data_IF_476672021592
#
_entry.id   IF_476672021592
#
_cell.length_a   1.000
_cell.length_b   1.000
_cell.length_c   1.000
_cell.angle_alpha   90.00
_cell.angle_beta   90.00
_cell.angle_gamma   90.00
#
_symmetry.space_group_name_H-M   'P 1'
#
loop_
_entity.id
_entity.type
_entity.pdbx_description
1 polymer ?
#
# COMPACT_ATOMS: atom_id res chain seq x y z
N UNK A 1 -25.08 18.34 25.56
CA UNK A 1 -23.36 17.97 24.86
C UNK A 1 -23.47 16.63 23.91
N UNK A 2 -24.35 15.09 24.48
CA UNK A 2 -24.41 14.06 23.94
C UNK A 2 -24.06 13.95 22.48
N UNK A 3 -25.59 14.63 21.70
CA UNK A 3 -24.84 14.07 20.27
C UNK A 3 -24.06 15.06 19.46
N UNK A 4 -23.80 16.33 20.05
CA UNK A 4 -22.70 16.74 19.33
C UNK A 4 -21.49 15.91 19.07
N UNK A 5 -20.80 15.09 20.41
CA UNK A 5 -20.09 14.57 20.55
C UNK A 5 -20.22 13.12 19.63
N UNK A 6 -21.00 12.31 19.61
CA UNK A 6 -21.83 11.50 18.26
C UNK A 6 -21.43 11.91 17.20
N UNK A 7 -21.76 13.14 16.35
CA UNK A 7 -21.80 13.73 15.38
C UNK A 7 -19.96 13.88 15.13
N UNK A 8 -19.32 14.35 15.94
CA UNK A 8 -18.15 14.25 15.65
C UNK A 8 -17.47 13.15 15.27
N UNK A 9 -17.69 11.91 16.25
CA UNK A 9 -17.01 10.68 16.61
C UNK A 9 -17.52 9.94 14.79
N UNK A 10 -18.75 9.94 14.59
CA UNK A 10 -19.55 9.51 12.95
C UNK A 10 -18.86 10.04 12.43
N UNK A 11 -18.56 11.36 12.21
CA UNK A 11 -17.62 12.33 11.31
C UNK A 11 -16.03 11.30 11.31
N UNK A 12 -15.88 11.58 12.21
CA UNK A 12 -14.07 10.67 12.58
C UNK A 12 -14.03 9.28 11.96
N UNK A 13 -14.87 8.65 12.05
CA UNK A 13 -15.63 7.18 11.69
C UNK A 13 -15.50 6.97 9.78
N UNK A 14 -16.06 8.54 9.61
CA UNK A 14 -16.49 8.04 8.36
C UNK A 14 -15.10 8.89 6.98
N UNK A 15 -14.54 9.56 8.10
CA UNK A 15 -13.06 9.96 7.18
C UNK A 15 -11.93 9.02 7.63
N UNK A 16 -12.01 8.39 8.02
CA UNK A 16 -11.40 6.58 7.97
C UNK A 16 -11.81 5.80 7.15
N UNK A 17 -13.14 5.90 7.23
CA UNK A 17 -13.35 4.91 6.17
C UNK A 17 -13.24 5.09 5.01
N UNK A 18 -13.29 6.31 4.32
CA UNK A 18 -13.50 7.24 3.36
C UNK A 18 -11.74 7.21 2.67
N UNK A 19 -10.64 7.15 3.67
CA UNK A 19 -9.44 6.95 3.46
C UNK A 19 -9.15 5.96 3.40
N UNK A 20 -9.57 4.57 4.11
CA UNK A 20 -9.75 3.39 4.24
C UNK A 20 -9.61 2.63 2.43
N UNK A 21 -11.01 3.11 1.96
CA UNK A 21 -11.86 2.73 1.17
C UNK A 21 -10.75 2.99 -0.65
N UNK A 22 -10.24 4.57 -0.42
CA UNK A 22 -9.59 5.19 -1.42
C UNK A 22 -8.23 4.33 -1.29
N UNK A 23 -7.59 4.52 -0.27
CA UNK A 23 -6.64 3.71 -0.33
C UNK A 23 -6.27 2.44 -1.13
N UNK A 24 -7.66 1.68 -0.44
CA UNK A 24 -7.43 -0.12 -1.00
C UNK A 24 -8.22 0.50 -2.83
N UNK A 25 -9.10 1.03 -2.90
CA UNK A 25 -8.44 1.46 -4.79
C UNK A 25 -8.01 2.13 -5.05
N UNK A 26 -7.12 2.79 -4.83
CA UNK A 26 -6.15 3.28 -5.60
C UNK A 26 -4.74 2.15 -6.02
N UNK A 27 -4.86 1.57 -5.01
CA UNK A 27 -3.48 0.41 -5.17
C UNK A 27 -4.16 -0.96 -5.66
N UNK A 28 -5.66 -1.04 -5.62
CA UNK A 28 -6.17 -2.23 -6.70
C UNK A 28 -6.11 -1.86 -8.23
N UNK A 29 -6.37 -0.24 -8.16
CA UNK A 29 -6.19 -0.08 -9.98
C UNK A 29 -5.17 0.14 -9.96
N UNK A 30 -4.01 0.67 -9.28
CA UNK A 30 -2.68 0.79 -10.10
C UNK A 30 -1.98 -0.96 -10.03
N UNK A 31 -2.06 -1.83 -8.93
CA UNK A 31 -1.57 -3.00 -8.85
C UNK A 31 -2.24 -4.37 -9.53
N UNK A 32 -3.46 -4.27 -9.57
CA UNK A 32 -4.68 -5.52 -9.97
C UNK A 32 -4.15 -5.78 -11.64
N UNK A 33 -3.86 -6.96 -11.85
CA UNK A 33 -3.61 -7.49 -13.19
C UNK A 33 -4.51 -6.85 -14.50
N UNK A 34 -5.62 -6.59 -14.02
CA UNK A 34 -7.10 -6.93 -14.98
C UNK A 34 -7.08 -4.95 -15.54
N UNK A 35 -6.27 -3.97 -14.50
CA UNK A 35 -6.77 -2.60 -14.11
C UNK A 35 -6.11 -2.42 -15.82
N UNK A 36 -6.75 -1.38 -16.83
CA UNK A 36 -6.12 -0.64 -17.63
C UNK A 36 -5.09 0.29 -17.53
N UNK A 37 -5.00 0.14 -16.28
CA UNK A 37 -3.74 1.50 -15.72
C UNK A 37 -2.48 1.07 -15.83
N UNK A 38 -2.73 -0.35 -15.46
CA UNK A 38 -1.27 -0.95 -15.53
C UNK A 38 -0.72 -1.40 -16.67
N UNK A 39 -1.50 -1.53 -17.68
CA UNK A 39 -1.57 -1.66 -19.03
C UNK A 39 -0.80 -0.70 -19.70
N UNK A 40 -0.97 0.77 -19.26
CA UNK A 40 -0.51 1.74 -20.26
C UNK A 40 1.13 2.66 -19.12
N UNK A 41 1.20 1.58 -18.15
CA UNK A 41 2.68 1.63 -17.21
C UNK A 41 3.38 0.76 -17.31
N UNK A 42 3.88 0.19 -18.75
CA UNK A 42 4.35 -0.95 -18.46
C UNK A 42 5.80 -0.68 -17.57
N UNK A 43 5.85 -2.26 -17.03
CA UNK A 43 7.01 -2.21 -15.79
C UNK A 43 8.51 -1.82 -16.38
N UNK A 44 8.53 -0.70 -15.77
CA UNK A 44 10.09 0.06 -15.92
C UNK A 44 10.91 -0.66 -14.94
N UNK A 45 11.53 -1.69 -15.73
CA UNK A 45 12.50 -2.09 -15.28
C UNK A 45 14.16 -1.66 -15.66
N UNK A 46 14.67 -1.01 -14.69
CA UNK A 46 16.13 -0.37 -14.64
C UNK A 46 17.05 -1.76 -13.76
N UNK A 47 17.93 -2.23 -14.84
CA UNK A 47 18.73 -3.45 -14.55
C UNK A 47 17.92 -4.55 -13.62
N UNK A 48 18.20 -4.24 -12.54
CA UNK A 48 17.75 -5.11 -11.39
C UNK A 48 16.38 -5.08 -10.71
N UNK A 49 16.15 -3.88 -10.98
CA UNK A 49 15.26 -2.97 -10.08
C UNK A 49 14.02 -2.91 -10.59
N UNK A 50 12.79 -3.55 -10.39
CA UNK A 50 11.27 -3.27 -10.74
C UNK A 50 10.86 -2.31 -9.80
N UNK A 51 10.64 -1.54 -9.78
CA UNK A 51 9.62 -0.27 -9.17
C UNK A 51 8.44 -0.55 -8.72
N UNK A 52 7.22 -0.63 -10.16
CA UNK A 52 6.06 -0.84 -10.57
C UNK A 52 5.80 -1.66 -11.41
N UNK A 53 4.45 -2.47 -10.81
CA UNK A 53 3.50 -1.98 -9.24
C UNK A 53 3.98 -3.30 -8.27
N UNK A 54 4.92 -3.85 -8.44
CA UNK A 54 5.71 -4.35 -7.90
C UNK A 54 7.26 -4.49 -7.82
N UNK A 55 7.60 -4.05 -6.30
CA UNK A 55 8.86 -3.96 -6.06
C UNK A 55 9.86 -5.02 -6.19
N UNK A 56 10.50 -5.17 -7.30
CA UNK A 56 11.11 -6.83 -7.33
C UNK A 56 12.68 -6.22 -7.58
N UNK A 57 13.54 -6.76 -6.78
CA UNK A 57 14.92 -6.95 -6.34
C UNK A 57 15.47 -8.12 -7.04
N UNK A 58 16.10 -8.31 -8.27
CA UNK A 58 17.09 -9.39 -8.40
C UNK A 58 18.20 -9.37 -8.32
N UNK A 59 18.78 -10.62 -7.26
CA UNK A 59 20.77 -10.17 -7.27
C UNK A 59 20.74 -11.67 -7.03
N UNK A 60 21.69 -12.00 -8.07
CA UNK A 60 22.25 -12.88 -8.64
C UNK A 60 21.18 -14.33 -8.88
N UNK A 61 21.52 -15.62 -7.46
CA UNK A 61 19.98 -16.26 -8.23
C UNK A 61 18.84 -16.22 -7.29
N UNK A 62 18.62 -15.20 -6.50
CA UNK A 62 17.30 -14.69 -6.02
C UNK A 62 16.69 -13.06 -6.13
N UNK A 63 15.10 -13.61 -6.59
CA UNK A 63 13.90 -12.23 -6.56
C UNK A 63 13.47 -12.03 -5.43
N UNK A 64 13.86 -11.08 -4.69
CA UNK A 64 13.19 -10.58 -3.74
C UNK A 64 12.46 -9.52 -4.32
N UNK A 65 10.58 -10.13 -3.87
CA UNK A 65 9.30 -9.64 -3.71
C UNK A 65 8.62 -8.60 -3.39
N UNK A 66 9.27 -7.77 -2.51
CA UNK A 66 8.66 -6.60 -1.85
C UNK A 66 6.82 -5.99 -2.21
N UNK A 67 6.39 -6.75 -1.94
CA UNK A 67 4.53 -6.23 -1.60
C UNK A 67 4.88 -4.53 -1.42
N UNK A 68 4.09 -3.68 -1.81
CA UNK A 68 3.73 -2.28 -1.34
C UNK A 68 2.90 -2.39 0.25
N UNK A 69 2.64 -3.29 0.81
CA UNK A 69 2.07 -3.14 1.90
C UNK A 69 3.31 -3.41 3.29
N UNK A 70 4.47 -4.11 2.61
CA UNK A 70 5.55 -4.05 3.69
C UNK A 70 6.28 -2.82 3.49
N UNK A 71 6.39 -2.14 2.81
CA UNK A 71 7.15 -0.78 2.30
C UNK A 71 6.21 0.56 3.25
N UNK A 72 4.69 0.15 3.18
CA UNK A 72 3.81 1.04 3.56
C UNK A 72 4.23 1.38 5.08
N UNK A 73 3.91 -0.34 5.60
CA UNK A 73 4.32 -0.37 6.90
C UNK A 73 5.65 -0.27 7.72
N UNK A 74 6.25 -0.22 7.08
CA UNK A 74 7.93 0.45 7.24
C UNK A 74 7.21 1.60 7.41
N UNK A 75 6.83 2.31 6.67
CA UNK A 75 6.86 4.01 6.36
C UNK A 75 6.67 4.42 7.60
N UNK A 76 5.25 3.59 7.69
CA UNK A 76 3.74 4.34 8.50
C UNK A 76 4.26 4.93 9.89
N UNK A 77 4.95 3.85 10.52
CA UNK A 77 5.75 4.39 11.75
C UNK A 77 6.35 5.33 12.20
N UNK A 78 7.72 5.55 11.43
CA UNK A 78 8.21 6.73 11.37
C UNK A 78 7.18 8.19 11.31
N UNK A 79 6.12 7.38 9.99
CA UNK A 79 5.80 8.67 9.75
C UNK A 79 4.33 9.50 10.47
N UNK A 80 4.17 8.36 11.64
CA UNK A 80 2.90 8.80 12.52
C UNK A 80 3.67 9.33 13.84
N UNK A 81 5.40 8.65 14.16
CA UNK A 81 5.95 9.38 14.91
C UNK A 81 6.28 10.85 15.32
N UNK A 82 7.01 10.94 13.69
CA UNK A 82 7.90 12.50 13.14
C UNK A 82 6.75 13.58 12.40
N UNK A 83 5.83 12.87 11.23
CA UNK A 83 5.16 13.81 11.13
C UNK A 83 3.84 14.21 11.76
N UNK A 84 3.50 15.93 12.23
CA UNK A 84 2.46 16.09 12.99
C UNK A 84 1.13 15.72 11.71
N UNK A 85 0.86 15.97 10.50
CA UNK A 85 0.33 15.78 9.73
C UNK A 85 -0.01 14.41 9.67
N UNK A 86 0.41 13.88 9.45
CA UNK A 86 0.18 12.10 9.56
C UNK A 86 -0.46 11.60 10.80
N UNK A 87 -0.03 12.45 11.79
CA UNK A 87 -0.56 12.30 13.40
C UNK A 87 -1.73 12.43 13.46
N UNK A 88 -2.43 13.15 12.96
CA UNK A 88 -3.60 14.32 12.66
C UNK A 88 -4.64 13.83 12.46
N UNK A 89 -4.12 13.29 10.92
CA UNK A 89 -5.39 13.32 9.73
C UNK A 89 -5.85 11.76 9.62
N UNK A 90 -6.95 11.47 10.17
CA UNK A 90 -7.78 10.29 10.16
C UNK A 90 -8.04 10.07 8.80
N UNK A 91 -7.78 10.78 7.82
CA UNK A 91 -8.39 10.37 6.21
C UNK A 91 -6.67 9.71 5.54
N UNK A 92 -5.54 10.64 5.29
CA UNK A 92 -4.19 10.04 5.88
C UNK A 92 -3.73 8.47 6.17
N UNK A 93 -4.42 8.65 7.56
CA UNK A 93 -4.31 7.33 8.26
C UNK A 93 -4.74 6.09 7.44
N UNK A 94 -6.33 6.44 7.65
CA UNK A 94 -7.64 5.38 6.29
C UNK A 94 -6.69 5.31 4.92
N UNK A 95 -6.03 6.13 4.49
CA UNK A 95 -5.47 5.65 3.24
C UNK A 95 -4.27 4.92 3.35
N UNK A 96 -3.21 5.26 4.69
CA UNK A 96 -2.20 4.27 4.11
C UNK A 96 -2.56 2.55 5.03
N UNK A 97 -3.40 2.79 5.26
CA UNK A 97 -4.10 1.68 6.01
C UNK A 97 -4.83 0.79 5.58
N UNK A 98 -5.73 1.11 4.47
CA UNK A 98 -6.25 1.00 3.16
C UNK A 98 -5.30 0.36 1.90
N UNK A 99 -4.19 0.89 2.09
CA UNK A 99 -3.21 0.53 0.68
C UNK A 99 -2.67 -0.54 1.64
N UNK A 100 -2.52 -0.95 2.86
CA UNK A 100 -1.45 -1.90 3.02
C UNK A 100 -2.57 -3.29 3.20
N UNK A 101 -3.75 -2.93 3.78
CA UNK A 101 -5.04 -3.95 3.73
C UNK A 101 -4.63 -4.72 2.13
N UNK A 102 -4.94 -3.55 1.13
CA UNK A 102 -4.79 -4.14 -0.25
C UNK A 102 -3.45 -4.94 -0.55
N UNK A 103 -2.69 -4.81 -0.04
CA UNK A 103 -1.09 -5.37 -0.17
C UNK A 103 -1.73 -6.48 0.30
N UNK A 104 -2.08 -6.93 1.50
CA UNK A 104 -1.82 -8.11 2.53
C UNK A 104 -3.48 -8.97 1.78
N UNK A 105 -4.46 -8.30 0.71
CA UNK A 105 -4.73 -9.60 0.21
C UNK A 105 -4.21 -10.62 -0.99
N UNK A 106 -3.03 -9.91 -1.44
CA UNK A 106 -2.43 -10.89 -2.19
C UNK A 106 -1.91 -12.42 -1.51
N UNK A 107 -2.01 -13.46 -2.08
CA UNK A 107 -1.55 -14.94 -2.12
C UNK A 107 -0.30 -15.19 -1.22
N UNK A 108 0.38 -14.55 -1.99
CA UNK A 108 2.08 -14.59 -1.97
C UNK A 108 2.11 -13.09 -1.41
N UNK A 109 1.52 -12.58 -0.31
CA UNK A 109 1.60 -11.49 0.38
C UNK A 109 2.96 -11.33 1.23
N UNK A 110 3.57 -12.91 1.67
CA UNK A 110 4.86 -13.04 2.43
C UNK A 110 5.71 -13.58 1.90
N UNK A 111 5.77 -13.92 0.90
CA UNK A 111 6.48 -14.52 -0.20
C UNK A 111 7.55 -13.80 -0.81
N UNK A 112 8.54 -13.06 0.06
CA UNK A 112 9.21 -12.02 -0.38
C UNK A 112 10.60 -12.71 -1.06
N UNK A 113 11.10 -13.60 -0.98
CA UNK A 113 11.96 -14.13 -1.82
C UNK A 113 11.44 -15.67 -2.61
N UNK A 114 12.10 -15.80 -4.20
CA UNK A 114 11.80 -16.75 -4.69
C UNK A 114 13.40 -16.97 -5.48
N UNK A 115 13.42 -18.12 -5.77
CA UNK A 115 14.95 -18.79 -6.52
C UNK A 115 14.31 -17.87 -8.47
N UNK A 116 15.23 -17.68 -8.51
CA UNK A 116 15.18 -17.21 -10.32
C UNK A 116 15.26 -18.43 -10.88
N UNK A 117 14.14 -19.11 -11.89
CA UNK A 117 14.43 -19.86 -12.70
C UNK A 117 15.49 -19.95 -13.55
N UNK A 118 16.22 -21.41 -13.39
CA UNK A 118 17.45 -21.20 -14.20
C UNK A 118 16.63 -21.36 -15.66
N UNK A 119 17.69 -20.64 -16.41
CA UNK A 119 17.06 -20.43 -17.83
C UNK A 119 18.36 -21.24 -18.19
#
# INVERSE_FOLDING_TARGET
>A
MEKLDKKNKLKSIAKILAGLGGGFSFFWLMSHPNSKIKRKFPEKSIKNLQFFPNTKITHKDKVYHFHHWFIFSLLYIPLIAMVKTFRHSRILNGLVIGSILQGLTYKDRFKMVKKTPKV
#
